data_IF_319216054001
#
_entry.id   IF_319216054001
#
_cell.length_a   1.000
_cell.length_b   1.000
_cell.length_c   1.000
_cell.angle_alpha   90.00
_cell.angle_beta   90.00
_cell.angle_gamma   90.00
#
_symmetry.space_group_name_H-M   'P 1'
#
loop_
_entity.id
_entity.type
_entity.pdbx_description
1 polymer ?
2 non-polymer ?
3 non-polymer ?
4 non-polymer ?
5 non-polymer ?
6 water ?
#
# COMPACT_ATOMS: atom_id res chain seq x y z
N UNK A 4 5.31 13.34 25.51
CA UNK A 4 5.17 14.76 25.03
C UNK A 4 3.95 15.03 24.13
N UNK A 5 4.17 14.91 22.82
CA UNK A 5 3.18 15.19 21.74
C UNK A 5 2.59 16.61 21.80
N UNK A 6 3.36 17.60 21.29
CA UNK A 6 2.97 19.02 21.23
C UNK A 6 2.15 19.41 20.00
N UNK A 7 1.79 20.70 19.94
CA UNK A 7 1.08 21.33 18.82
C UNK A 7 2.01 21.44 17.60
N UNK A 8 1.43 21.36 16.41
CA UNK A 8 2.24 21.39 15.18
C UNK A 8 3.12 22.64 15.04
N UNK A 9 2.58 23.78 15.44
CA UNK A 9 3.33 25.03 15.38
C UNK A 9 4.56 25.06 16.28
N UNK A 10 4.51 24.30 17.37
CA UNK A 10 5.62 24.25 18.28
C UNK A 10 6.60 23.15 17.87
N UNK A 11 6.13 22.17 17.10
CA UNK A 11 6.96 21.03 16.65
C UNK A 11 7.93 21.45 15.53
N UNK A 12 7.40 22.16 14.56
CA UNK A 12 8.18 22.66 13.45
C UNK A 12 9.02 23.84 13.91
N UNK A 13 10.23 23.94 13.36
CA UNK A 13 11.13 25.05 13.62
C UNK A 13 10.85 26.35 12.90
N UNK A 14 10.00 26.30 11.89
CA UNK A 14 9.64 27.53 11.16
C UNK A 14 8.40 27.30 10.33
N UNK A 15 7.76 28.40 9.91
CA UNK A 15 6.62 28.25 9.02
C UNK A 15 7.11 28.17 7.59
N UNK A 16 6.23 27.85 6.65
CA UNK A 16 6.53 27.83 5.24
C UNK A 16 6.94 29.23 4.79
N UNK A 17 8.07 29.40 4.07
CA UNK A 17 8.38 30.78 3.69
C UNK A 17 7.43 31.33 2.65
N UNK A 18 7.25 32.65 2.66
CA UNK A 18 6.40 33.30 1.67
C UNK A 18 6.93 33.06 0.26
N UNK A 19 8.25 33.10 0.11
CA UNK A 19 8.88 32.85 -1.21
C UNK A 19 8.53 31.47 -1.81
N UNK A 20 8.26 30.49 -0.94
CA UNK A 20 7.88 29.18 -1.42
C UNK A 20 6.44 29.23 -1.99
N UNK A 21 5.53 29.86 -1.24
CA UNK A 21 4.13 30.01 -1.65
C UNK A 21 4.03 30.71 -3.03
N UNK A 22 4.75 31.82 -3.18
CA UNK A 22 4.72 32.54 -4.46
C UNK A 22 5.11 31.60 -5.62
N UNK A 23 6.11 30.76 -5.40
CA UNK A 23 6.53 29.82 -6.43
C UNK A 23 5.43 28.81 -6.71
N UNK A 24 4.76 28.35 -5.65
CA UNK A 24 3.70 27.33 -5.80
C UNK A 24 2.46 27.85 -6.52
N UNK A 25 2.10 29.09 -6.26
CA UNK A 25 0.93 29.67 -6.90
C UNK A 25 1.15 29.86 -8.42
N UNK A 26 2.38 30.13 -8.81
CA UNK A 26 2.74 30.31 -10.22
C UNK A 26 2.98 29.01 -10.97
N UNK A 27 2.83 27.86 -10.28
CA UNK A 27 2.95 26.55 -10.94
C UNK A 27 2.15 25.56 -10.13
N UNK A 28 0.85 25.79 -10.10
CA UNK A 28 -0.06 24.95 -9.32
C UNK A 28 -0.23 23.56 -9.88
N UNK A 29 -0.11 23.41 -11.20
CA UNK A 29 -0.23 22.11 -11.82
C UNK A 29 0.92 21.16 -11.41
N UNK A 30 2.13 21.70 -11.31
CA UNK A 30 3.26 20.88 -10.88
C UNK A 30 3.03 20.50 -9.43
N UNK A 31 2.55 21.47 -8.65
CA UNK A 31 2.28 21.26 -7.25
C UNK A 31 1.34 20.07 -7.03
N UNK A 32 0.23 20.12 -7.75
CA UNK A 32 -0.85 19.17 -7.60
C UNK A 32 -0.44 17.75 -7.96
N UNK A 33 0.33 17.62 -9.05
CA UNK A 33 0.83 16.32 -9.47
C UNK A 33 1.82 15.80 -8.44
N UNK A 34 2.68 16.69 -7.92
CA UNK A 34 3.67 16.24 -6.93
C UNK A 34 2.96 15.75 -5.67
N UNK A 35 1.93 16.49 -5.32
CA UNK A 35 1.10 16.16 -4.19
C UNK A 35 0.54 14.77 -4.41
N UNK A 36 -0.06 14.51 -5.57
CA UNK A 36 -0.58 13.17 -5.88
C UNK A 36 0.52 12.16 -5.57
N UNK A 37 1.71 12.42 -6.10
CA UNK A 37 2.84 11.54 -5.88
C UNK A 37 3.21 11.38 -4.39
N UNK A 38 3.17 12.47 -3.62
CA UNK A 38 3.51 12.36 -2.21
C UNK A 38 2.54 11.44 -1.51
N UNK A 39 1.25 11.52 -1.84
CA UNK A 39 0.25 10.72 -1.14
C UNK A 39 0.52 9.23 -1.41
N UNK A 40 0.90 8.90 -2.65
CA UNK A 40 1.22 7.50 -3.00
C UNK A 40 2.51 7.03 -2.31
N UNK A 41 3.55 7.86 -2.29
CA UNK A 41 4.82 7.49 -1.66
C UNK A 41 4.60 7.22 -0.18
N UNK A 42 3.75 8.03 0.43
CA UNK A 42 3.44 7.85 1.84
C UNK A 42 2.82 6.46 2.06
N UNK A 43 1.94 6.03 1.17
CA UNK A 43 1.36 4.66 1.27
C UNK A 43 2.41 3.62 1.03
N UNK A 44 3.26 3.86 0.04
CA UNK A 44 4.30 2.90 -0.32
C UNK A 44 5.29 2.74 0.86
N UNK A 45 5.65 3.85 1.47
CA UNK A 45 6.58 3.88 2.61
C UNK A 45 5.95 3.17 3.80
N UNK A 46 4.65 3.38 3.98
CA UNK A 46 3.96 2.76 5.06
C UNK A 46 4.07 1.25 4.92
N UNK A 47 3.84 0.71 3.72
CA UNK A 47 3.93 -0.75 3.49
C UNK A 47 5.35 -1.31 3.65
N UNK A 48 6.36 -0.53 3.26
CA UNK A 48 7.76 -0.89 3.48
C UNK A 48 8.10 -1.02 4.94
N UNK A 49 7.56 -0.12 5.77
CA UNK A 49 7.75 -0.21 7.23
C UNK A 49 7.14 -1.48 7.78
N UNK A 50 5.98 -1.86 7.28
CA UNK A 50 5.30 -3.09 7.73
C UNK A 50 6.16 -4.33 7.37
N UNK A 51 6.77 -4.35 6.19
CA UNK A 51 7.60 -5.46 5.73
C UNK A 51 8.90 -5.58 6.53
N UNK A 52 9.56 -4.46 6.78
CA UNK A 52 10.73 -4.40 7.57
C UNK A 52 10.47 -4.72 9.07
N UNK A 53 9.53 -4.01 9.69
CA UNK A 53 9.28 -4.17 11.11
C UNK A 53 8.11 -5.09 11.25
N UNK A 54 8.29 -6.29 10.71
CA UNK A 54 7.21 -7.28 10.62
C UNK A 54 6.78 -8.02 11.90
N UNK A 55 7.40 -7.72 13.05
CA UNK A 55 6.95 -8.23 14.38
C UNK A 55 6.49 -7.07 15.32
N UNK A 56 6.46 -5.84 14.82
CA UNK A 56 5.97 -4.74 15.66
C UNK A 56 4.50 -4.58 15.41
N UNK A 57 3.69 -5.21 16.24
CA UNK A 57 2.26 -5.28 16.01
C UNK A 57 1.54 -3.93 15.91
N UNK A 58 1.71 -3.03 16.89
CA UNK A 58 1.05 -1.69 16.82
C UNK A 58 1.46 -0.88 15.59
N UNK A 59 2.73 -0.96 15.21
CA UNK A 59 3.21 -0.27 14.01
C UNK A 59 2.51 -0.82 12.78
N UNK A 60 2.40 -2.12 12.69
CA UNK A 60 1.77 -2.74 11.54
C UNK A 60 0.32 -2.29 11.40
N UNK A 61 -0.43 -2.39 12.48
CA UNK A 61 -1.84 -1.96 12.47
C UNK A 61 -1.97 -0.48 12.11
N UNK A 62 -1.09 0.35 12.64
CA UNK A 62 -1.17 1.76 12.33
C UNK A 62 -0.78 2.08 10.90
N UNK A 63 0.29 1.45 10.43
CA UNK A 63 0.75 1.70 9.10
C UNK A 63 -0.26 1.12 8.06
N UNK A 64 -0.96 0.03 8.40
CA UNK A 64 -1.91 -0.50 7.44
C UNK A 64 -3.01 0.55 7.25
N UNK A 65 -3.53 1.09 8.35
CA UNK A 65 -4.57 2.12 8.32
C UNK A 65 -4.10 3.41 7.67
N UNK A 66 -2.89 3.83 7.97
CA UNK A 66 -2.38 5.05 7.41
C UNK A 66 -2.28 4.92 5.90
N UNK A 67 -1.75 3.81 5.42
CA UNK A 67 -1.67 3.54 3.98
C UNK A 67 -3.03 3.60 3.30
N UNK A 68 -4.07 3.07 3.92
CA UNK A 68 -5.40 3.14 3.35
C UNK A 68 -5.79 4.59 3.26
N UNK A 69 -5.58 5.33 4.34
CA UNK A 69 -5.92 6.76 4.31
C UNK A 69 -5.13 7.51 3.25
N UNK A 70 -3.85 7.25 3.16
CA UNK A 70 -3.06 7.96 2.14
C UNK A 70 -3.53 7.65 0.73
N UNK A 71 -3.92 6.39 0.49
CA UNK A 71 -4.46 6.02 -0.82
C UNK A 71 -5.72 6.79 -1.16
N UNK A 72 -6.57 6.99 -0.18
CA UNK A 72 -7.78 7.77 -0.39
C UNK A 72 -7.34 9.17 -0.82
N UNK A 73 -6.31 9.73 -0.18
CA UNK A 73 -5.84 11.06 -0.53
C UNK A 73 -5.40 11.09 -1.98
N UNK A 74 -4.62 10.08 -2.37
CA UNK A 74 -4.13 9.83 -3.72
C UNK A 74 -5.31 9.90 -4.69
N UNK A 75 -6.32 9.09 -4.43
CA UNK A 75 -7.54 9.07 -5.24
C UNK A 75 -8.28 10.42 -5.25
N UNK A 76 -8.24 11.13 -4.14
CA UNK A 76 -8.90 12.44 -4.09
C UNK A 76 -8.19 13.46 -4.97
N UNK A 77 -6.87 13.40 -5.00
CA UNK A 77 -6.09 14.30 -5.82
C UNK A 77 -6.30 13.98 -7.30
N UNK A 78 -6.34 12.68 -7.60
CA UNK A 78 -6.54 12.24 -8.98
C UNK A 78 -7.89 12.71 -9.49
N UNK A 79 -8.88 12.63 -8.61
CA UNK A 79 -10.26 13.02 -8.96
C UNK A 79 -10.30 14.52 -9.26
N UNK A 80 -9.51 15.27 -8.52
CA UNK A 80 -9.42 16.73 -8.67
C UNK A 80 -8.63 17.10 -9.96
N UNK A 81 -7.54 16.38 -10.21
CA UNK A 81 -6.78 16.57 -11.42
C UNK A 81 -7.68 16.36 -12.63
N UNK A 82 -8.50 15.33 -12.58
CA UNK A 82 -9.46 15.02 -13.66
C UNK A 82 -10.44 16.18 -13.84
N UNK A 83 -11.01 16.65 -12.73
CA UNK A 83 -12.00 17.74 -12.76
C UNK A 83 -11.42 19.03 -13.32
N UNK A 84 -10.13 19.23 -13.14
CA UNK A 84 -9.48 20.43 -13.62
C UNK A 84 -8.71 20.23 -14.91
N UNK A 85 -8.83 19.05 -15.51
CA UNK A 85 -8.13 18.72 -16.75
C UNK A 85 -6.62 18.67 -16.64
N UNK A 86 -6.12 18.33 -15.46
CA UNK A 86 -4.68 18.24 -15.24
C UNK A 86 -4.21 16.82 -15.59
N UNK A 87 -3.33 16.69 -16.60
CA UNK A 87 -2.85 15.36 -17.03
C UNK A 87 -1.84 14.67 -16.10
N UNK A 88 -1.61 13.39 -16.36
CA UNK A 88 -0.64 12.62 -15.60
C UNK A 88 0.70 12.77 -16.28
N UNK A 89 1.39 13.85 -15.98
CA UNK A 89 2.72 14.05 -16.53
C UNK A 89 3.73 13.80 -15.41
N UNK A 90 4.95 13.39 -15.79
CA UNK A 90 5.95 13.01 -14.81
C UNK A 90 6.52 14.18 -14.06
N UNK A 91 6.66 14.01 -12.75
CA UNK A 91 7.26 15.02 -11.89
C UNK A 91 8.21 14.26 -10.96
N UNK A 92 9.49 14.61 -11.00
CA UNK A 92 10.47 13.86 -10.23
C UNK A 92 10.35 14.12 -8.74
N UNK A 93 10.77 13.12 -7.96
CA UNK A 93 10.75 13.19 -6.52
C UNK A 93 11.62 14.34 -6.02
N UNK A 94 11.11 15.12 -5.08
CA UNK A 94 11.91 16.17 -4.46
C UNK A 94 12.93 15.60 -3.50
N UNK A 95 13.77 16.47 -2.94
CA UNK A 95 14.89 16.09 -2.09
C UNK A 95 14.55 15.85 -0.62
N UNK A 96 13.43 16.42 -0.19
CA UNK A 96 13.01 16.47 1.21
C UNK A 96 13.14 15.18 2.06
N UNK A 97 12.37 14.16 1.68
CA UNK A 97 12.35 12.90 2.37
C UNK A 97 13.72 12.23 2.48
N UNK A 98 14.50 12.24 1.42
CA UNK A 98 15.82 11.64 1.48
C UNK A 98 16.71 12.49 2.36
N UNK A 99 16.50 13.81 2.33
CA UNK A 99 17.25 14.72 3.18
C UNK A 99 17.07 14.34 4.64
N UNK A 100 15.82 14.20 5.06
CA UNK A 100 15.52 13.83 6.44
C UNK A 100 16.01 12.43 6.82
N UNK A 101 16.02 11.52 5.86
CA UNK A 101 16.45 10.14 6.15
C UNK A 101 17.97 9.98 6.35
N UNK A 102 18.73 10.95 5.90
CA UNK A 102 20.18 11.00 6.18
C UNK A 102 20.38 11.17 7.70
N UNK A 103 19.35 11.58 8.45
CA UNK A 103 19.48 11.73 9.88
C UNK A 103 19.13 10.50 10.71
N UNK A 104 18.68 9.43 10.03
CA UNK A 104 18.30 8.23 10.73
C UNK A 104 19.55 7.49 11.15
N UNK A 105 19.60 7.18 12.45
CA UNK A 105 20.72 6.49 13.03
C UNK A 105 20.88 5.10 12.46
N UNK A 106 22.09 4.61 12.60
CA UNK A 106 22.50 3.37 11.99
C UNK A 106 21.98 2.10 12.66
N UNK A 107 21.93 2.09 13.99
CA UNK A 107 21.61 0.87 14.68
C UNK A 107 20.21 0.81 15.27
N UNK A 108 19.64 -0.40 15.31
CA UNK A 108 18.37 -0.62 15.96
C UNK A 108 18.67 -0.73 17.45
N UNK A 109 17.66 -0.45 18.32
CA UNK A 109 16.30 -0.05 18.05
C UNK A 109 16.09 1.47 17.90
N UNK A 110 17.15 2.27 17.94
CA UNK A 110 17.01 3.71 17.78
C UNK A 110 16.71 4.10 16.32
N UNK A 111 17.21 3.35 15.35
CA UNK A 111 16.92 3.61 13.93
C UNK A 111 15.38 3.65 13.69
N UNK A 112 14.65 2.77 14.34
CA UNK A 112 13.21 2.79 14.17
C UNK A 112 12.61 4.06 14.72
N UNK A 113 13.07 4.44 15.90
CA UNK A 113 12.55 5.63 16.56
C UNK A 113 12.74 6.86 15.65
N UNK A 114 13.93 7.01 15.09
CA UNK A 114 14.26 8.14 14.22
C UNK A 114 13.37 8.11 12.99
N UNK A 115 13.13 6.91 12.48
CA UNK A 115 12.28 6.71 11.31
C UNK A 115 10.83 7.15 11.56
N UNK A 116 10.34 6.86 12.74
CA UNK A 116 9.01 7.27 13.11
C UNK A 116 8.97 8.80 13.34
N UNK A 117 10.02 9.37 13.91
CA UNK A 117 10.08 10.84 14.11
C UNK A 117 10.09 11.60 12.78
N UNK A 118 10.86 11.14 11.81
CA UNK A 118 10.90 11.76 10.49
C UNK A 118 9.49 11.76 9.88
N UNK A 119 8.76 10.65 10.04
CA UNK A 119 7.40 10.56 9.55
C UNK A 119 6.50 11.59 10.18
N UNK A 120 6.67 11.81 11.49
CA UNK A 120 5.91 12.86 12.18
C UNK A 120 6.26 14.25 11.61
N UNK A 121 7.53 14.47 11.26
CA UNK A 121 7.91 15.73 10.65
C UNK A 121 7.33 15.97 9.24
N UNK A 122 7.33 14.92 8.42
CA UNK A 122 6.76 15.02 7.10
C UNK A 122 5.26 15.34 7.21
N UNK A 123 4.58 14.65 8.11
CA UNK A 123 3.14 14.90 8.30
C UNK A 123 2.93 16.27 8.87
N UNK A 124 3.72 16.61 9.88
CA UNK A 124 3.67 17.94 10.50
C UNK A 124 3.83 19.06 9.45
N UNK A 125 4.85 18.92 8.61
CA UNK A 125 5.11 19.94 7.59
C UNK A 125 3.99 20.05 6.57
N UNK A 126 3.44 18.92 6.15
CA UNK A 126 2.37 18.88 5.20
C UNK A 126 1.20 19.65 5.75
N UNK A 127 0.83 19.38 6.98
CA UNK A 127 -0.28 20.06 7.61
C UNK A 127 -0.03 21.57 7.61
N UNK A 128 1.15 21.98 8.08
CA UNK A 128 1.50 23.42 8.14
C UNK A 128 1.45 24.06 6.76
N UNK A 129 2.00 23.40 5.76
CA UNK A 129 2.04 23.95 4.41
C UNK A 129 0.65 24.00 3.76
N UNK A 130 -0.20 22.99 3.99
CA UNK A 130 -1.57 23.08 3.49
C UNK A 130 -2.28 24.28 4.09
N UNK A 131 -2.09 24.47 5.39
CA UNK A 131 -2.67 25.63 6.07
C UNK A 131 -2.15 26.96 5.48
N UNK A 132 -0.87 27.03 5.16
CA UNK A 132 -0.28 28.25 4.64
C UNK A 132 -0.87 28.65 3.30
N UNK A 133 -1.18 27.64 2.49
CA UNK A 133 -1.72 27.79 1.13
C UNK A 133 -3.19 28.12 1.00
N UNK A 134 -4.00 27.53 1.87
CA UNK A 134 -5.46 27.65 1.79
C UNK A 134 -5.97 29.02 1.54
N UNK A 135 -5.47 30.02 2.28
CA UNK A 135 -5.98 31.37 2.05
C UNK A 135 -5.72 31.93 0.64
N UNK A 136 -4.71 31.43 -0.05
CA UNK A 136 -4.34 31.94 -1.37
C UNK A 136 -4.93 31.18 -2.54
N UNK A 137 -5.54 30.03 -2.28
CA UNK A 137 -6.07 29.20 -3.36
C UNK A 137 -7.53 29.51 -3.68
N UNK A 138 -7.99 28.98 -4.80
CA UNK A 138 -9.39 29.13 -5.16
C UNK A 138 -10.19 28.32 -4.15
N UNK A 139 -11.50 28.49 -4.19
CA UNK A 139 -12.37 27.83 -3.23
C UNK A 139 -12.33 26.30 -3.31
N UNK A 140 -12.45 25.75 -4.50
CA UNK A 140 -12.42 24.29 -4.63
C UNK A 140 -11.14 23.69 -4.01
N UNK A 141 -9.99 24.15 -4.49
CA UNK A 141 -8.71 23.60 -4.07
C UNK A 141 -8.42 23.91 -2.60
N UNK A 142 -8.82 25.10 -2.17
CA UNK A 142 -8.59 25.52 -0.78
C UNK A 142 -9.41 24.74 0.21
N UNK A 143 -10.63 24.40 -0.18
CA UNK A 143 -11.52 23.70 0.70
C UNK A 143 -11.00 22.27 0.85
N UNK A 144 -10.46 21.72 -0.22
CA UNK A 144 -9.94 20.35 -0.19
C UNK A 144 -8.69 20.28 0.69
N UNK A 145 -7.80 21.24 0.50
CA UNK A 145 -6.58 21.33 1.26
C UNK A 145 -6.85 21.54 2.74
N UNK A 146 -7.87 22.33 3.05
CA UNK A 146 -8.25 22.57 4.43
C UNK A 146 -8.76 21.26 5.07
N UNK A 147 -9.52 20.48 4.32
CA UNK A 147 -9.97 19.18 4.82
C UNK A 147 -8.83 18.22 5.10
N UNK A 148 -7.73 18.30 4.34
CA UNK A 148 -6.58 17.42 4.57
C UNK A 148 -5.77 17.76 5.83
N UNK A 149 -5.92 18.98 6.36
CA UNK A 149 -5.20 19.39 7.57
C UNK A 149 -5.40 18.44 8.73
N UNK A 150 -6.66 18.11 9.00
CA UNK A 150 -6.99 17.24 10.15
C UNK A 150 -6.45 15.81 10.00
N UNK A 151 -6.37 15.28 8.78
CA UNK A 151 -5.80 13.94 8.58
C UNK A 151 -4.33 14.03 8.88
N UNK A 152 -3.68 15.00 8.26
CA UNK A 152 -2.25 15.23 8.49
C UNK A 152 -1.92 15.34 9.98
N UNK A 153 -2.74 16.03 10.76
CA UNK A 153 -2.43 16.17 12.17
C UNK A 153 -2.57 14.82 12.84
N UNK A 154 -3.58 14.06 12.42
CA UNK A 154 -3.78 12.74 12.95
C UNK A 154 -2.59 11.87 12.62
N UNK A 155 -2.08 11.97 11.42
CA UNK A 155 -0.93 11.15 11.05
C UNK A 155 0.27 11.52 11.90
N UNK A 156 0.51 12.82 12.05
CA UNK A 156 1.58 13.35 12.94
C UNK A 156 1.54 12.73 14.33
N UNK A 157 0.38 12.85 14.96
CA UNK A 157 0.19 12.27 16.27
C UNK A 157 0.46 10.75 16.28
N UNK A 158 -0.03 10.04 15.27
CA UNK A 158 0.21 8.60 15.17
C UNK A 158 1.70 8.23 15.17
N UNK A 159 2.54 8.94 14.41
CA UNK A 159 3.95 8.61 14.35
C UNK A 159 4.60 8.88 15.69
N UNK A 160 4.22 9.99 16.34
CA UNK A 160 4.81 10.30 17.66
C UNK A 160 4.40 9.28 18.69
N UNK A 161 3.15 8.83 18.64
CA UNK A 161 2.67 7.84 19.59
C UNK A 161 3.44 6.52 19.36
N UNK A 162 3.67 6.12 18.12
CA UNK A 162 4.47 4.91 17.88
C UNK A 162 5.87 5.11 18.44
N UNK A 163 6.43 6.27 18.18
CA UNK A 163 7.77 6.58 18.68
C UNK A 163 7.88 6.39 20.16
N UNK A 164 6.95 6.95 20.92
CA UNK A 164 6.96 6.78 22.37
C UNK A 164 6.76 5.34 22.77
N UNK A 165 5.94 4.62 22.01
CA UNK A 165 5.68 3.21 22.25
C UNK A 165 6.99 2.39 22.17
N UNK A 166 7.88 2.72 21.24
CA UNK A 166 9.08 1.94 21.04
C UNK A 166 10.39 2.68 21.42
N UNK A 167 10.28 3.80 22.09
CA UNK A 167 11.45 4.61 22.40
C UNK A 167 11.36 5.24 23.75
N UNK A 168 12.47 5.83 24.17
CA UNK A 168 12.55 6.48 25.47
C UNK A 168 12.36 7.97 25.33
N UNK A 169 11.74 8.53 26.35
CA UNK A 169 11.35 9.95 26.42
C UNK A 169 12.47 10.93 26.01
N UNK A 170 13.63 10.81 26.64
CA UNK A 170 14.72 11.74 26.39
C UNK A 170 15.36 11.51 25.02
N UNK A 171 15.57 10.26 24.66
CA UNK A 171 16.11 9.98 23.33
C UNK A 171 15.21 10.60 22.25
N UNK A 172 13.90 10.43 22.44
CA UNK A 172 12.94 10.98 21.51
C UNK A 172 13.03 12.50 21.47
N UNK A 173 13.19 13.12 22.63
CA UNK A 173 13.26 14.59 22.66
C UNK A 173 14.49 15.10 21.91
N UNK A 174 15.62 14.41 22.05
CA UNK A 174 16.84 14.82 21.37
C UNK A 174 16.68 14.64 19.86
N UNK A 175 16.18 13.48 19.46
CA UNK A 175 15.92 13.21 18.06
C UNK A 175 15.05 14.32 17.44
N UNK A 176 13.95 14.59 18.10
CA UNK A 176 13.07 15.65 17.64
C UNK A 176 13.84 16.96 17.45
N UNK A 177 14.67 17.30 18.43
CA UNK A 177 15.43 18.53 18.36
C UNK A 177 16.33 18.53 17.15
N UNK A 178 16.95 17.39 16.85
CA UNK A 178 17.93 17.33 15.74
C UNK A 178 17.24 17.29 14.38
N UNK A 179 16.11 16.60 14.32
CA UNK A 179 15.40 16.53 13.05
C UNK A 179 14.73 17.89 12.77
N UNK A 180 14.29 18.58 13.82
CA UNK A 180 13.71 19.90 13.64
C UNK A 180 14.68 20.86 12.96
N UNK A 181 15.96 20.78 13.33
CA UNK A 181 16.96 21.67 12.75
C UNK A 181 17.23 21.34 11.29
N UNK A 182 17.35 20.07 10.97
CA UNK A 182 17.64 19.69 9.59
C UNK A 182 16.46 19.94 8.64
N UNK A 183 15.25 19.82 9.18
CA UNK A 183 14.02 19.99 8.42
C UNK A 183 13.82 21.45 8.04
N UNK A 184 14.14 22.34 8.97
CA UNK A 184 13.94 23.74 8.68
C UNK A 184 14.97 24.23 7.68
N UNK A 185 16.11 23.57 7.65
CA UNK A 185 17.16 23.89 6.71
C UNK A 185 16.72 23.43 5.29
N UNK A 186 16.13 22.25 5.20
CA UNK A 186 15.59 21.78 3.92
C UNK A 186 14.45 22.71 3.43
N UNK A 187 13.71 23.28 4.37
CA UNK A 187 12.60 24.16 4.02
C UNK A 187 12.98 25.59 3.61
N UNK A 188 14.01 26.15 4.26
CA UNK A 188 14.45 27.52 4.02
C UNK A 188 15.62 27.69 3.07
N UNK A 189 16.37 26.61 2.83
CA UNK A 189 17.51 26.63 1.92
C UNK A 189 17.03 26.81 0.49
N UNK A 190 17.88 27.37 -0.38
CA UNK A 190 17.44 27.44 -1.77
C UNK A 190 17.30 26.05 -2.35
N UNK A 191 16.46 25.94 -3.38
CA UNK A 191 16.20 24.65 -4.06
C UNK A 191 16.12 25.00 -5.55
N UNK A 192 16.43 24.05 -6.43
CA UNK A 192 16.39 24.33 -7.87
C UNK A 192 15.05 23.95 -8.54
N UNK A 193 14.09 23.46 -7.76
CA UNK A 193 12.81 22.99 -8.26
C UNK A 193 11.66 23.35 -7.33
N UNK A 194 10.46 23.31 -7.88
CA UNK A 194 9.27 23.50 -7.09
C UNK A 194 8.63 22.14 -6.87
N UNK A 195 8.60 21.70 -5.61
CA UNK A 195 7.89 20.49 -5.24
C UNK A 195 7.04 20.88 -4.06
N UNK A 196 6.14 19.99 -3.63
CA UNK A 196 5.32 20.32 -2.49
C UNK A 196 6.14 20.57 -1.21
N UNK A 197 7.23 19.82 -1.04
CA UNK A 197 8.11 20.01 0.13
C UNK A 197 9.49 20.53 -0.29
N UNK A 198 9.55 21.38 -1.29
CA UNK A 198 10.82 21.89 -1.74
C UNK A 198 11.23 23.06 -0.87
N UNK A 199 12.50 23.43 -1.02
CA UNK A 199 13.05 24.62 -0.42
C UNK A 199 12.61 25.80 -1.27
N UNK A 200 13.24 26.94 -1.03
CA UNK A 200 12.88 28.14 -1.76
C UNK A 200 13.53 28.12 -3.13
N UNK A 201 12.72 28.11 -4.22
CA UNK A 201 13.34 28.09 -5.55
C UNK A 201 14.12 29.36 -5.89
N UNK A 202 15.36 29.16 -6.35
CA UNK A 202 16.25 30.22 -6.80
C UNK A 202 16.66 29.96 -8.24
N UNK B 5 -16.57 -11.97 -18.57
CA UNK B 5 -15.86 -12.59 -17.43
C UNK B 5 -16.57 -13.89 -17.02
N UNK B 6 -15.92 -15.06 -17.25
CA UNK B 6 -16.56 -16.32 -16.83
C UNK B 6 -16.67 -16.51 -15.31
N UNK B 7 -17.47 -17.49 -14.90
CA UNK B 7 -17.58 -17.81 -13.49
C UNK B 7 -16.20 -18.35 -13.06
N UNK B 8 -15.89 -18.13 -11.78
CA UNK B 8 -14.65 -18.59 -11.20
C UNK B 8 -14.48 -20.10 -11.41
N UNK B 9 -15.58 -20.85 -11.33
CA UNK B 9 -15.53 -22.32 -11.52
C UNK B 9 -15.06 -22.67 -12.92
N UNK B 10 -15.47 -21.88 -13.91
CA UNK B 10 -15.09 -22.10 -15.29
C UNK B 10 -13.70 -21.55 -15.60
N UNK B 11 -13.21 -20.65 -14.75
CA UNK B 11 -11.97 -19.99 -15.01
C UNK B 11 -10.80 -20.84 -14.60
N UNK B 12 -10.94 -21.54 -13.47
CA UNK B 12 -9.87 -22.36 -12.91
C UNK B 12 -9.86 -23.74 -13.54
N UNK B 13 -8.69 -24.34 -13.61
CA UNK B 13 -8.62 -25.70 -14.19
C UNK B 13 -8.97 -26.85 -13.28
N UNK B 14 -8.95 -26.58 -11.97
CA UNK B 14 -9.18 -27.60 -10.98
C UNK B 14 -9.56 -27.02 -9.65
N UNK B 15 -10.23 -27.84 -8.82
CA UNK B 15 -10.49 -27.32 -7.49
C UNK B 15 -9.29 -27.55 -6.58
N UNK B 16 -9.45 -27.13 -5.34
CA UNK B 16 -8.43 -27.30 -4.36
C UNK B 16 -8.47 -28.77 -3.97
N UNK B 17 -7.32 -29.44 -4.01
CA UNK B 17 -7.27 -30.84 -3.64
C UNK B 17 -7.54 -31.13 -2.14
N UNK B 18 -8.14 -32.28 -1.89
CA UNK B 18 -8.41 -32.77 -0.54
C UNK B 18 -7.20 -32.79 0.39
N UNK B 19 -6.05 -33.23 -0.13
CA UNK B 19 -4.83 -33.35 0.66
C UNK B 19 -4.36 -31.96 1.09
N UNK B 20 -4.73 -30.91 0.33
CA UNK B 20 -4.37 -29.57 0.73
C UNK B 20 -5.29 -29.14 1.90
N UNK B 21 -6.58 -29.38 1.73
CA UNK B 21 -7.53 -29.07 2.79
C UNK B 21 -7.13 -29.78 4.11
N UNK B 22 -6.89 -31.08 4.06
CA UNK B 22 -6.53 -31.85 5.26
C UNK B 22 -5.29 -31.27 5.94
N UNK B 23 -4.29 -30.87 5.16
CA UNK B 23 -3.09 -30.25 5.71
C UNK B 23 -3.39 -28.86 6.29
N UNK B 24 -4.25 -28.11 5.58
CA UNK B 24 -4.62 -26.77 6.01
C UNK B 24 -5.36 -26.82 7.30
N UNK B 25 -6.27 -27.78 7.42
CA UNK B 25 -7.06 -27.94 8.63
C UNK B 25 -6.23 -28.34 9.84
N UNK B 26 -5.12 -29.03 9.62
CA UNK B 26 -4.24 -29.49 10.70
C UNK B 26 -3.25 -28.43 11.20
N UNK B 27 -3.03 -27.36 10.44
CA UNK B 27 -2.13 -26.27 10.87
C UNK B 27 -2.72 -24.89 10.48
N UNK B 28 -3.78 -24.53 11.21
CA UNK B 28 -4.53 -23.28 10.94
C UNK B 28 -3.79 -22.04 11.38
N UNK B 29 -2.85 -22.22 12.30
CA UNK B 29 -1.96 -21.12 12.65
C UNK B 29 -1.12 -20.73 11.41
N UNK B 30 -0.46 -21.68 10.73
CA UNK B 30 0.33 -21.29 9.53
C UNK B 30 -0.57 -20.77 8.44
N UNK B 31 -1.76 -21.34 8.36
CA UNK B 31 -2.71 -20.94 7.37
C UNK B 31 -3.06 -19.46 7.51
N UNK B 32 -3.44 -19.07 8.72
CA UNK B 32 -3.82 -17.70 9.04
C UNK B 32 -2.73 -16.70 8.85
N UNK B 33 -1.53 -17.05 9.32
CA UNK B 33 -0.41 -16.12 9.22
C UNK B 33 -0.08 -15.92 7.75
N UNK B 34 -0.10 -16.98 6.97
CA UNK B 34 0.25 -16.87 5.56
C UNK B 34 -0.82 -16.14 4.81
N UNK B 35 -2.07 -16.41 5.15
CA UNK B 35 -3.19 -15.63 4.57
C UNK B 35 -2.99 -14.13 4.83
N UNK B 36 -2.60 -13.77 6.06
CA UNK B 36 -2.39 -12.39 6.42
C UNK B 36 -1.33 -11.78 5.55
N UNK B 37 -0.24 -12.54 5.33
CA UNK B 37 0.85 -12.09 4.47
C UNK B 37 0.42 -11.95 3.01
N UNK B 38 -0.52 -12.79 2.53
CA UNK B 38 -1.02 -12.71 1.15
C UNK B 38 -1.82 -11.43 0.94
N UNK B 39 -2.64 -11.08 1.92
CA UNK B 39 -3.39 -9.82 1.84
C UNK B 39 -2.44 -8.64 1.77
N UNK B 40 -1.38 -8.68 2.60
CA UNK B 40 -0.32 -7.64 2.55
C UNK B 40 0.38 -7.61 1.17
N UNK B 41 0.79 -8.76 0.65
CA UNK B 41 1.48 -8.77 -0.65
C UNK B 41 0.55 -8.41 -1.78
N UNK B 42 -0.75 -8.63 -1.62
CA UNK B 42 -1.71 -8.23 -2.62
C UNK B 42 -1.73 -6.70 -2.67
N UNK B 43 -1.80 -6.06 -1.50
CA UNK B 43 -1.70 -4.60 -1.45
C UNK B 43 -0.39 -4.09 -1.99
N UNK B 44 0.72 -4.71 -1.59
CA UNK B 44 2.02 -4.27 -2.04
C UNK B 44 2.20 -4.35 -3.57
N UNK B 45 1.73 -5.46 -4.12
CA UNK B 45 1.72 -5.69 -5.52
C UNK B 45 0.84 -4.65 -6.23
N UNK B 46 -0.31 -4.30 -5.68
CA UNK B 46 -1.13 -3.28 -6.31
C UNK B 46 -0.39 -1.91 -6.40
N UNK B 47 0.24 -1.48 -5.30
CA UNK B 47 0.98 -0.19 -5.32
C UNK B 47 2.14 -0.23 -6.28
N UNK B 48 2.77 -1.40 -6.37
CA UNK B 48 3.88 -1.61 -7.26
C UNK B 48 3.39 -1.46 -8.70
N UNK B 49 2.23 -2.00 -9.03
CA UNK B 49 1.69 -1.85 -10.40
C UNK B 49 1.44 -0.38 -10.70
N UNK B 50 0.86 0.31 -9.72
CA UNK B 50 0.60 1.77 -9.83
C UNK B 50 1.88 2.54 -10.11
N UNK B 51 2.98 2.15 -9.47
CA UNK B 51 4.21 2.91 -9.68
C UNK B 51 4.68 2.66 -11.07
N UNK B 52 4.53 1.41 -11.49
CA UNK B 52 5.03 0.96 -12.78
C UNK B 52 4.20 1.47 -13.98
N UNK B 53 2.87 1.51 -13.82
CA UNK B 53 2.01 1.95 -14.91
C UNK B 53 1.31 3.22 -14.49
N UNK B 54 2.14 4.19 -14.12
CA UNK B 54 1.64 5.41 -13.53
C UNK B 54 0.89 6.39 -14.44
N UNK B 55 0.83 6.16 -15.75
CA UNK B 55 0.03 6.99 -16.64
C UNK B 55 -1.27 6.26 -17.06
N UNK B 56 -1.50 5.04 -16.58
CA UNK B 56 -2.68 4.28 -16.94
C UNK B 56 -3.73 4.60 -15.91
N UNK B 57 -4.57 5.58 -16.21
CA UNK B 57 -5.52 6.08 -15.23
C UNK B 57 -6.54 5.06 -14.67
N UNK B 58 -7.13 4.23 -15.54
CA UNK B 58 -8.10 3.24 -15.07
C UNK B 58 -7.41 2.28 -14.15
N UNK B 59 -6.21 1.84 -14.55
CA UNK B 59 -5.39 0.93 -13.77
C UNK B 59 -5.03 1.49 -12.39
N UNK B 60 -4.57 2.74 -12.30
CA UNK B 60 -4.20 3.28 -11.00
C UNK B 60 -5.44 3.43 -10.11
N UNK B 61 -6.53 3.90 -10.69
CA UNK B 61 -7.76 4.01 -9.91
C UNK B 61 -8.20 2.65 -9.39
N UNK B 62 -8.13 1.61 -10.21
CA UNK B 62 -8.59 0.32 -9.76
C UNK B 62 -7.68 -0.29 -8.68
N UNK B 63 -6.37 -0.22 -8.92
CA UNK B 63 -5.37 -0.73 -8.00
C UNK B 63 -5.30 0.03 -6.69
N UNK B 64 -5.63 1.31 -6.73
CA UNK B 64 -5.62 2.13 -5.50
C UNK B 64 -6.70 1.59 -4.58
N UNK B 65 -7.90 1.41 -5.14
CA UNK B 65 -9.04 0.84 -4.42
C UNK B 65 -8.78 -0.58 -4.00
N UNK B 66 -8.19 -1.36 -4.87
CA UNK B 66 -7.92 -2.76 -4.56
C UNK B 66 -6.92 -2.87 -3.41
N UNK B 67 -5.88 -2.05 -3.45
CA UNK B 67 -4.90 -2.07 -2.36
C UNK B 67 -5.58 -1.79 -1.05
N UNK B 68 -6.50 -0.82 -1.05
CA UNK B 68 -7.18 -0.45 0.18
C UNK B 68 -8.00 -1.61 0.72
N UNK B 69 -8.66 -2.37 -0.14
CA UNK B 69 -9.45 -3.49 0.33
C UNK B 69 -8.58 -4.61 0.86
N UNK B 70 -7.47 -4.88 0.19
CA UNK B 70 -6.52 -5.89 0.68
C UNK B 70 -5.99 -5.58 2.07
N UNK B 71 -5.74 -4.28 2.32
CA UNK B 71 -5.26 -3.80 3.62
C UNK B 71 -6.33 -3.94 4.71
N UNK B 72 -7.60 -3.81 4.33
CA UNK B 72 -8.67 -4.11 5.27
C UNK B 72 -8.59 -5.62 5.53
N UNK B 73 -8.40 -6.46 4.51
CA UNK B 73 -8.37 -7.92 4.78
C UNK B 73 -7.24 -8.31 5.75
N UNK B 74 -6.05 -7.78 5.48
CA UNK B 74 -4.87 -7.88 6.32
C UNK B 74 -5.18 -7.50 7.77
N UNK B 75 -5.78 -6.34 7.94
CA UNK B 75 -6.20 -5.85 9.29
C UNK B 75 -7.21 -6.83 9.88
N UNK B 76 -8.18 -7.27 9.09
CA UNK B 76 -9.12 -8.31 9.55
C UNK B 76 -8.47 -9.60 10.05
N UNK B 77 -7.49 -10.11 9.32
CA UNK B 77 -6.88 -11.32 9.73
C UNK B 77 -6.10 -11.10 11.02
N UNK B 78 -5.38 -9.97 11.12
CA UNK B 78 -4.61 -9.64 12.30
C UNK B 78 -5.47 -9.55 13.53
N UNK B 79 -6.64 -8.91 13.44
CA UNK B 79 -7.59 -8.86 14.57
C UNK B 79 -8.03 -10.26 14.99
N UNK B 80 -8.30 -11.11 14.04
CA UNK B 80 -8.72 -12.48 14.37
C UNK B 80 -7.55 -13.19 15.05
N UNK B 81 -6.35 -12.98 14.52
CA UNK B 81 -5.17 -13.55 15.16
C UNK B 81 -5.04 -13.10 16.62
N UNK B 82 -5.09 -11.80 16.89
CA UNK B 82 -4.96 -11.32 18.27
C UNK B 82 -5.97 -11.98 19.18
N UNK B 83 -7.24 -12.00 18.75
CA UNK B 83 -8.31 -12.59 19.55
C UNK B 83 -7.99 -14.03 19.93
N UNK B 84 -7.38 -14.77 19.00
CA UNK B 84 -7.11 -16.17 19.20
C UNK B 84 -5.68 -16.47 19.65
N UNK B 85 -4.94 -15.44 20.03
CA UNK B 85 -3.54 -15.62 20.43
C UNK B 85 -2.66 -16.31 19.40
N UNK B 86 -2.76 -15.88 18.14
CA UNK B 86 -1.93 -16.39 17.08
C UNK B 86 -0.89 -15.27 16.93
N UNK B 87 0.38 -15.59 17.18
CA UNK B 87 1.39 -14.56 17.23
C UNK B 87 1.89 -14.19 15.86
N UNK B 88 2.60 -13.06 15.78
CA UNK B 88 3.20 -12.66 14.52
C UNK B 88 4.47 -13.47 14.39
N UNK B 89 4.37 -14.68 13.86
CA UNK B 89 5.51 -15.58 13.69
C UNK B 89 5.90 -15.37 12.27
N UNK B 90 7.16 -15.03 11.99
CA UNK B 90 7.54 -14.92 10.57
C UNK B 90 7.31 -16.20 9.78
N UNK B 91 6.73 -16.09 8.57
CA UNK B 91 6.45 -17.28 7.74
C UNK B 91 6.88 -16.96 6.32
N UNK B 92 7.75 -17.78 5.76
CA UNK B 92 8.28 -17.51 4.45
C UNK B 92 7.26 -17.63 3.31
N UNK B 93 7.46 -16.81 2.29
CA UNK B 93 6.58 -16.83 1.12
C UNK B 93 6.57 -18.22 0.44
N UNK B 94 5.40 -18.65 0.02
CA UNK B 94 5.33 -19.88 -0.77
C UNK B 94 5.80 -19.62 -2.20
N UNK B 95 5.78 -20.66 -3.01
CA UNK B 95 6.27 -20.64 -4.41
C UNK B 95 5.31 -20.23 -5.54
N UNK B 96 4.02 -20.27 -5.26
CA UNK B 96 2.94 -20.03 -6.22
C UNK B 96 3.09 -18.77 -7.04
N UNK B 97 3.13 -17.62 -6.37
CA UNK B 97 3.15 -16.32 -7.05
C UNK B 97 4.40 -16.15 -7.88
N UNK B 98 5.55 -16.55 -7.35
CA UNK B 98 6.78 -16.48 -8.15
C UNK B 98 6.73 -17.52 -9.31
N UNK B 99 6.05 -18.65 -9.11
CA UNK B 99 5.91 -19.62 -10.16
C UNK B 99 5.11 -19.02 -11.31
N UNK B 100 4.02 -18.35 -11.00
CA UNK B 100 3.20 -17.71 -12.02
C UNK B 100 3.88 -16.48 -12.67
N UNK B 101 4.60 -15.70 -11.89
CA UNK B 101 5.34 -14.58 -12.46
C UNK B 101 6.37 -14.96 -13.49
N UNK B 102 6.87 -16.21 -13.47
CA UNK B 102 7.76 -16.67 -14.54
C UNK B 102 7.08 -16.73 -15.87
N UNK B 103 5.75 -16.73 -15.89
CA UNK B 103 5.02 -16.79 -17.14
C UNK B 103 4.95 -15.42 -17.85
N UNK B 104 5.27 -14.36 -17.13
CA UNK B 104 5.19 -13.01 -17.66
C UNK B 104 6.26 -12.67 -18.70
N UNK B 105 5.77 -12.30 -19.89
CA UNK B 105 6.63 -11.93 -20.99
C UNK B 105 7.35 -10.61 -20.72
N UNK B 106 8.42 -10.35 -21.45
CA UNK B 106 9.27 -9.18 -21.16
C UNK B 106 8.86 -7.82 -21.77
N UNK B 107 8.06 -7.84 -22.82
CA UNK B 107 7.74 -6.61 -23.53
C UNK B 107 6.29 -6.17 -23.33
N UNK B 108 6.12 -4.86 -23.27
CA UNK B 108 4.81 -4.25 -23.12
C UNK B 108 4.16 -4.22 -24.50
N UNK B 109 2.84 -4.29 -24.56
CA UNK B 109 1.87 -4.42 -23.48
C UNK B 109 1.60 -5.86 -23.02
N UNK B 110 2.20 -6.86 -23.68
CA UNK B 110 1.89 -8.25 -23.29
C UNK B 110 2.39 -8.61 -21.89
N UNK B 111 3.48 -7.97 -21.47
CA UNK B 111 3.92 -8.08 -20.06
C UNK B 111 2.76 -7.73 -19.15
N UNK B 112 2.14 -6.59 -19.41
CA UNK B 112 1.03 -6.12 -18.55
C UNK B 112 -0.17 -7.04 -18.67
N UNK B 113 -0.44 -7.52 -19.89
CA UNK B 113 -1.52 -8.46 -20.11
C UNK B 113 -1.34 -9.71 -19.22
N UNK B 114 -0.12 -10.23 -19.23
CA UNK B 114 0.23 -11.44 -18.51
C UNK B 114 0.14 -11.16 -17.05
N UNK B 115 0.63 -10.01 -16.65
CA UNK B 115 0.55 -9.64 -15.26
C UNK B 115 -0.90 -9.60 -14.72
N UNK B 116 -1.82 -9.06 -15.51
CA UNK B 116 -3.19 -8.90 -15.08
C UNK B 116 -3.91 -10.21 -15.03
N UNK B 117 -3.66 -11.05 -16.04
CA UNK B 117 -4.22 -12.38 -16.10
C UNK B 117 -3.75 -13.20 -14.90
N UNK B 118 -2.47 -13.06 -14.53
CA UNK B 118 -1.97 -13.73 -13.34
C UNK B 118 -2.69 -13.25 -12.09
N UNK B 119 -2.90 -11.93 -12.00
CA UNK B 119 -3.64 -11.36 -10.89
C UNK B 119 -5.03 -11.95 -10.81
N UNK B 120 -5.68 -12.11 -11.97
CA UNK B 120 -7.06 -12.71 -11.97
C UNK B 120 -7.07 -14.13 -11.43
N UNK B 121 -6.05 -14.90 -11.82
CA UNK B 121 -5.87 -16.26 -11.35
C UNK B 121 -5.61 -16.41 -9.85
N UNK B 122 -4.78 -15.56 -9.30
CA UNK B 122 -4.51 -15.61 -7.90
C UNK B 122 -5.80 -15.34 -7.14
N UNK B 123 -6.52 -14.32 -7.57
CA UNK B 123 -7.74 -13.92 -6.91
C UNK B 123 -8.81 -15.01 -7.00
N UNK B 124 -8.97 -15.55 -8.21
CA UNK B 124 -9.94 -16.63 -8.46
C UNK B 124 -9.64 -17.87 -7.60
N UNK B 125 -8.36 -18.20 -7.49
CA UNK B 125 -7.93 -19.36 -6.71
C UNK B 125 -8.18 -19.12 -5.23
N UNK B 126 -7.85 -17.91 -4.73
CA UNK B 126 -8.11 -17.56 -3.34
C UNK B 126 -9.63 -17.70 -3.04
N UNK B 127 -10.46 -17.22 -3.97
CA UNK B 127 -11.91 -17.29 -3.86
C UNK B 127 -12.31 -18.77 -3.79
N UNK B 128 -11.83 -19.60 -4.71
CA UNK B 128 -12.17 -21.03 -4.69
C UNK B 128 -11.70 -21.76 -3.45
N UNK B 129 -10.49 -21.44 -3.02
CA UNK B 129 -9.89 -22.07 -1.86
C UNK B 129 -10.58 -21.63 -0.56
N UNK B 130 -10.93 -20.37 -0.40
CA UNK B 130 -11.74 -20.00 0.75
C UNK B 130 -13.04 -20.82 0.76
N UNK B 131 -13.66 -20.96 -0.41
CA UNK B 131 -14.92 -21.69 -0.52
C UNK B 131 -14.78 -23.14 -0.10
N UNK B 132 -13.74 -23.79 -0.59
CA UNK B 132 -13.47 -25.20 -0.25
C UNK B 132 -13.24 -25.39 1.25
N UNK B 133 -12.65 -24.39 1.90
CA UNK B 133 -12.42 -24.52 3.34
C UNK B 133 -13.60 -24.24 4.26
N UNK B 134 -14.48 -23.34 3.83
CA UNK B 134 -15.58 -22.88 4.69
C UNK B 134 -16.33 -23.97 5.47
N UNK B 135 -16.76 -25.05 4.80
CA UNK B 135 -17.57 -25.99 5.57
C UNK B 135 -16.85 -26.77 6.67
N UNK B 136 -15.52 -26.62 6.77
CA UNK B 136 -14.71 -27.38 7.71
C UNK B 136 -14.15 -26.56 8.82
N UNK B 137 -14.32 -25.24 8.78
CA UNK B 137 -13.73 -24.39 9.82
C UNK B 137 -14.76 -24.13 10.91
N UNK B 138 -14.30 -23.59 12.03
CA UNK B 138 -15.20 -23.19 13.10
C UNK B 138 -16.14 -22.09 12.53
N UNK B 139 -17.31 -21.96 13.14
CA UNK B 139 -18.33 -21.03 12.68
C UNK B 139 -17.81 -19.63 12.36
N UNK B 140 -17.19 -18.98 13.33
CA UNK B 140 -16.72 -17.61 13.11
C UNK B 140 -15.77 -17.51 11.90
N UNK B 141 -14.75 -18.35 11.87
CA UNK B 141 -13.73 -18.29 10.83
C UNK B 141 -14.32 -18.60 9.46
N UNK B 142 -15.21 -19.60 9.42
CA UNK B 142 -15.87 -20.02 8.22
C UNK B 142 -16.72 -18.92 7.64
N UNK B 143 -17.48 -18.21 8.47
CA UNK B 143 -18.28 -17.10 7.99
C UNK B 143 -17.40 -15.93 7.54
N UNK B 144 -16.29 -15.70 8.21
CA UNK B 144 -15.34 -14.67 7.78
C UNK B 144 -14.81 -15.01 6.36
N UNK B 145 -14.36 -16.24 6.18
CA UNK B 145 -13.89 -16.71 4.87
C UNK B 145 -14.99 -16.67 3.80
N UNK B 146 -16.23 -17.00 4.13
CA UNK B 146 -17.30 -16.92 3.13
C UNK B 146 -17.45 -15.46 2.68
N UNK B 147 -17.33 -14.52 3.62
CA UNK B 147 -17.45 -13.10 3.34
C UNK B 147 -16.35 -12.55 2.45
N UNK B 148 -15.18 -13.14 2.50
CA UNK B 148 -14.07 -12.76 1.60
C UNK B 148 -14.28 -13.25 0.15
N UNK B 149 -15.07 -14.32 -0.05
CA UNK B 149 -15.33 -14.85 -1.39
C UNK B 149 -15.83 -13.79 -2.34
N UNK B 150 -16.89 -13.08 -1.95
CA UNK B 150 -17.49 -12.06 -2.82
C UNK B 150 -16.48 -11.01 -3.23
N UNK B 151 -15.62 -10.64 -2.29
CA UNK B 151 -14.60 -9.64 -2.53
C UNK B 151 -13.57 -10.12 -3.57
N UNK B 152 -13.07 -11.35 -3.40
CA UNK B 152 -12.07 -11.89 -4.33
C UNK B 152 -12.67 -12.04 -5.68
N UNK B 153 -13.96 -12.35 -5.74
CA UNK B 153 -14.60 -12.50 -7.04
C UNK B 153 -14.59 -11.15 -7.77
N UNK B 154 -14.80 -10.06 -7.02
CA UNK B 154 -14.76 -8.73 -7.62
C UNK B 154 -13.36 -8.34 -8.06
N UNK B 155 -12.34 -8.79 -7.33
CA UNK B 155 -10.96 -8.52 -7.70
C UNK B 155 -10.59 -9.30 -8.96
N UNK B 156 -11.00 -10.56 -8.99
CA UNK B 156 -10.78 -11.38 -10.18
C UNK B 156 -11.38 -10.70 -11.41
N UNK B 157 -12.61 -10.21 -11.27
CA UNK B 157 -13.31 -9.59 -12.41
C UNK B 157 -12.62 -8.31 -12.82
N UNK B 158 -12.12 -7.57 -11.86
CA UNK B 158 -11.43 -6.32 -12.16
C UNK B 158 -10.15 -6.53 -12.92
N UNK B 159 -9.35 -7.48 -12.46
CA UNK B 159 -8.12 -7.79 -13.16
C UNK B 159 -8.36 -8.16 -14.61
N UNK B 160 -9.32 -9.06 -14.82
CA UNK B 160 -9.65 -9.56 -16.12
C UNK B 160 -10.26 -8.46 -17.01
N UNK B 161 -11.17 -7.63 -16.47
CA UNK B 161 -11.72 -6.50 -17.24
C UNK B 161 -10.59 -5.61 -17.69
N UNK B 162 -9.68 -5.29 -16.77
CA UNK B 162 -8.56 -4.44 -17.07
C UNK B 162 -7.65 -5.06 -18.14
N UNK B 163 -7.46 -6.38 -18.13
CA UNK B 163 -6.63 -7.04 -19.14
C UNK B 163 -7.15 -6.81 -20.58
N UNK B 164 -8.47 -6.66 -20.70
CA UNK B 164 -9.12 -6.44 -21.98
C UNK B 164 -8.86 -5.03 -22.58
N UNK B 165 -8.25 -4.14 -21.82
CA UNK B 165 -7.85 -2.83 -22.38
C UNK B 165 -6.54 -2.94 -23.16
N UNK B 166 -5.82 -4.08 -23.02
CA UNK B 166 -4.45 -4.23 -23.55
C UNK B 166 -4.19 -5.37 -24.55
N UNK B 167 -5.20 -6.17 -24.83
CA UNK B 167 -5.04 -7.28 -25.74
C UNK B 167 -6.40 -7.56 -26.30
N UNK B 168 -6.49 -7.99 -27.56
CA UNK B 168 -7.80 -8.29 -28.13
C UNK B 168 -8.38 -9.52 -27.45
N UNK B 169 -9.64 -9.82 -27.75
CA UNK B 169 -10.36 -10.84 -27.01
C UNK B 169 -9.77 -12.20 -27.18
N UNK B 170 -9.22 -12.50 -28.35
CA UNK B 170 -8.62 -13.83 -28.56
C UNK B 170 -7.26 -13.94 -27.91
N UNK B 171 -6.50 -12.85 -27.88
CA UNK B 171 -5.22 -12.89 -27.23
C UNK B 171 -5.38 -13.06 -25.71
N UNK B 172 -6.35 -12.39 -25.11
CA UNK B 172 -6.56 -12.56 -23.68
C UNK B 172 -6.99 -14.01 -23.37
N UNK B 173 -7.84 -14.58 -24.24
CA UNK B 173 -8.30 -15.96 -24.05
C UNK B 173 -7.14 -16.94 -24.14
N UNK B 174 -6.23 -16.73 -25.08
CA UNK B 174 -5.03 -17.54 -25.19
C UNK B 174 -4.13 -17.39 -23.98
N UNK B 175 -4.02 -16.16 -23.44
CA UNK B 175 -3.25 -15.93 -22.28
C UNK B 175 -3.85 -16.72 -21.10
N UNK B 176 -5.15 -16.67 -20.97
CA UNK B 176 -5.85 -17.36 -19.92
C UNK B 176 -5.68 -18.85 -20.01
N UNK B 177 -5.70 -19.42 -21.22
CA UNK B 177 -5.48 -20.86 -21.42
C UNK B 177 -4.12 -21.28 -20.89
N UNK B 178 -3.10 -20.51 -21.20
CA UNK B 178 -1.75 -20.82 -20.79
C UNK B 178 -1.57 -20.63 -19.26
N UNK B 179 -2.11 -19.56 -18.71
CA UNK B 179 -1.98 -19.34 -17.27
C UNK B 179 -2.79 -20.40 -16.51
N UNK B 180 -3.94 -20.78 -17.01
CA UNK B 180 -4.73 -21.84 -16.36
C UNK B 180 -3.98 -23.17 -16.25
N UNK B 181 -3.35 -23.59 -17.33
CA UNK B 181 -2.58 -24.82 -17.33
C UNK B 181 -1.45 -24.77 -16.31
N UNK B 182 -0.73 -23.64 -16.25
CA UNK B 182 0.37 -23.47 -15.32
C UNK B 182 -0.11 -23.41 -13.84
N UNK B 183 -1.17 -22.66 -13.59
CA UNK B 183 -1.71 -22.52 -12.25
C UNK B 183 -2.18 -23.86 -11.69
N UNK B 184 -2.81 -24.66 -12.54
CA UNK B 184 -3.27 -25.98 -12.14
C UNK B 184 -2.10 -26.89 -11.76
N UNK B 185 -1.02 -26.84 -12.55
CA UNK B 185 0.19 -27.59 -12.27
C UNK B 185 0.77 -27.16 -10.92
N UNK B 186 0.75 -25.86 -10.60
CA UNK B 186 1.26 -25.40 -9.33
C UNK B 186 0.41 -25.88 -8.17
N UNK B 187 -0.89 -25.89 -8.38
CA UNK B 187 -1.85 -26.30 -7.35
C UNK B 187 -1.86 -27.82 -7.09
N UNK B 188 -1.53 -28.60 -8.10
CA UNK B 188 -1.60 -30.06 -7.99
C UNK B 188 -0.27 -30.75 -7.83
N UNK B 189 0.82 -30.02 -7.94
CA UNK B 189 2.14 -30.64 -7.81
C UNK B 189 2.54 -30.74 -6.33
N UNK B 190 3.36 -31.75 -5.97
CA UNK B 190 3.91 -31.92 -4.62
C UNK B 190 4.59 -30.67 -4.05
N UNK B 191 4.33 -30.35 -2.78
CA UNK B 191 4.92 -29.20 -2.12
C UNK B 191 5.29 -29.68 -0.71
N UNK B 192 6.36 -29.13 -0.11
CA UNK B 192 6.81 -29.54 1.25
C UNK B 192 6.24 -28.66 2.36
N UNK B 193 5.94 -27.40 2.03
CA UNK B 193 5.36 -26.44 2.97
C UNK B 193 3.83 -26.40 2.87
N UNK B 194 3.16 -25.96 3.94
CA UNK B 194 1.75 -25.63 3.87
C UNK B 194 1.73 -24.14 3.79
N UNK B 195 1.06 -23.58 2.79
CA UNK B 195 0.89 -22.13 2.65
C UNK B 195 -0.49 -21.97 2.06
N UNK B 196 -1.03 -20.75 2.05
CA UNK B 196 -2.38 -20.57 1.51
C UNK B 196 -2.52 -21.11 0.06
N UNK B 197 -1.54 -20.82 -0.77
CA UNK B 197 -1.59 -21.25 -2.17
C UNK B 197 -0.62 -22.36 -2.46
N UNK B 198 -0.26 -23.14 -1.44
CA UNK B 198 0.70 -24.24 -1.63
C UNK B 198 0.07 -25.41 -2.37
N UNK B 199 0.91 -26.32 -2.88
CA UNK B 199 0.47 -27.51 -3.57
C UNK B 199 0.11 -28.64 -2.63
N UNK B 200 0.28 -29.87 -3.05
CA UNK B 200 -0.07 -30.96 -2.18
C UNK B 200 1.17 -31.68 -1.61
N UNK B 201 1.02 -32.26 -0.43
CA UNK B 201 2.10 -33.04 0.25
C UNK B 201 2.83 -34.19 -0.53
N UNK B 202 4.05 -34.50 -0.05
CA UNK B 202 4.92 -35.61 -0.53
C UNK B 202 5.68 -35.35 -1.83
X LIG C 1 -1.77 12.17 3.06
X LIG D 1 -0.30 11.51 5.85
X LIG E 1 1.36 12.48 3.97
X LIG E 1 0.76 12.93 2.71
X LIG F 1 18.54 12.02 14.75
X LIG F 1 19.64 12.38 13.90
X LIG F 1 19.06 11.22 15.94
X LIG F 1 18.02 10.96 16.91
X LIG G 1 10.84 -2.68 20.85
X LIG G 1 10.66 -1.64 21.82
X LIG G 1 11.99 -2.29 19.93
X LIG G 1 11.54 -1.56 18.78
X LIG H 1 9.40 6.99 7.62
X LIG H 1 10.54 7.87 7.73
X LIG H 1 8.12 7.74 7.28
X LIG H 1 8.28 8.54 6.11
X LIG I 1 6.84 12.94 -4.57
X LIG I 1 7.63 12.26 -5.56
X LIG I 1 7.77 13.67 -3.61
X LIG I 1 8.38 14.80 -4.24
X LIG J 1 0.65 7.62 -8.38
X LIG J 1 -0.54 7.82 -9.14
X LIG J 1 1.77 7.17 -9.31
X LIG J 1 2.93 7.95 -9.02
X LIG K 1 21.25 9.04 24.51
X LIG K 1 20.66 7.90 25.15
X LIG K 1 20.76 9.12 23.07
X LIG K 1 19.62 9.98 23.04
X LIG L 1 5.69 9.95 5.57
X LIG L 1 5.85 8.77 4.78
X LIG L 1 4.24 10.37 5.54
X LIG L 1 3.54 9.45 6.36
X LIG M 1 -7.87 -10.05 -0.25
X LIG N 1 -7.99 -9.83 -3.35
X LIG O 1 -5.06 -13.31 -0.47
X LIG O 1 -4.92 -12.54 -2.12
X LIG O 1 -5.54 -11.00 -3.29
X LIG O 1 -6.58 -11.43 -1.58
X LIG P 1 0.83 -13.92 -2.94
X LIG P 1 -0.02 -15.07 -3.18
X LIG P 1 0.19 -12.61 -3.42
X LIG P 1 -1.15 -12.48 -2.94
X LIG Q 1 -9.97 -28.70 -17.71
X LIG Q 1 -10.81 -27.79 -17.01
X LIG Q 1 -8.54 -28.24 -17.50
X LIG Q 1 -8.44 -26.83 -17.80
X LIG R 1 5.04 -10.12 4.06
X LIG R 1 5.52 -11.46 4.28
X LIG R 1 4.90 -9.37 5.38
X LIG R 1 6.17 -9.16 5.98
X LIG S 1 -8.30 -3.06 -26.64
X LIG S 1 -8.41 -2.25 -27.82
X LIG S 1 -7.75 -4.40 -27.12
X LIG S 1 -8.79 -4.93 -27.95
X LIG T 1 1.91 -16.62 -20.36
X LIG T 1 3.27 -16.93 -20.63
X LIG T 1 1.14 -16.65 -21.67
X LIG T 1 0.86 -15.32 -22.08
X LIG U 1 2.90 -15.71 0.27
X LIG U 1 3.16 -17.03 0.75
X LIG U 1 2.89 -14.69 1.40
X LIG U 1 4.23 -14.34 1.83
X LIG V 1 -3.88 -10.36 -6.53
X LIG V 1 -4.43 -9.16 -5.92
X LIG V 1 -2.45 -10.59 -6.10
X LIG V 1 -1.59 -9.66 -6.76
X LIG W 1 -14.65 -9.50 4.26
X LIG W 1 -14.25 -8.13 4.21
X LIG W 1 -15.21 -9.87 5.63
X LIG W 1 -15.83 -11.17 5.59
X LIG X 1 -14.11 -12.27 21.41
X LIG X 1 -14.85 -12.51 20.22
X LIG X 1 -14.73 -11.02 22.00
X LIG X 1 -14.18 -9.85 21.36
X LIG Y 1 4.18 -8.19 8.57
X LIG Y 1 4.02 -9.16 9.65
X LIG Y 1 2.91 -8.16 7.70
X LIG Y 1 1.78 -8.05 8.53
#
# INVERSE_FOLDING_TARGET
GXSLIPEIDAFLGCPTPDAWIEAALADQETLLIDHKNCEFKAASTALSLIAKYNTHLDLINMMSRLAREELVHHEQVLRLMKRRGVPLRPVSAGRYASGLRRLVRAHEPVKLVDTLVVGAFIEARSCERFAALVPHLDEELGRFYHGLLKSEARHYQGYLKLAHNYGDEADIARCVELVRAAEMELIQSPDQELRFHSGIPQALAA
GXSLIPEIDAFLGCPTPDAWIEAALADQETLLIDHKNCEFKAASTALSLIAKYNTHLDLINMMSRLAREELVHHEQVLRLMKRRGVPLRPVSAGRYASGLRRLVRAHEPVKLVDTLVVGAFIEARSCERFAALVPHLDEELGRFYHGLLKSEARHYQGYLKLAHNYGDEADIARCVELVRAAEMELIQSPDQELRFHSGIPQALAA
FE FE
FE FE
PER O1 O2
EDO C1 O1 C2 O2
EDO C1 O1 C2 O2
EDO C1 O1 C2 O2
EDO C1 O1 C2 O2
EDO C1 O1 C2 O2
EDO C1 O1 C2 O2
EDO C1 O1 C2 O2
FE FE
FE FE
UNL O1 O2 O3 O4
EDO C1 O1 C2 O2
EDO C1 O1 C2 O2
EDO C1 O1 C2 O2
EDO C1 O1 C2 O2
EDO C1 O1 C2 O2
EDO C1 O1 C2 O2
EDO C1 O1 C2 O2
EDO C1 O1 C2 O2
EDO C1 O1 C2 O2
EDO C1 O1 C2 O2
#
